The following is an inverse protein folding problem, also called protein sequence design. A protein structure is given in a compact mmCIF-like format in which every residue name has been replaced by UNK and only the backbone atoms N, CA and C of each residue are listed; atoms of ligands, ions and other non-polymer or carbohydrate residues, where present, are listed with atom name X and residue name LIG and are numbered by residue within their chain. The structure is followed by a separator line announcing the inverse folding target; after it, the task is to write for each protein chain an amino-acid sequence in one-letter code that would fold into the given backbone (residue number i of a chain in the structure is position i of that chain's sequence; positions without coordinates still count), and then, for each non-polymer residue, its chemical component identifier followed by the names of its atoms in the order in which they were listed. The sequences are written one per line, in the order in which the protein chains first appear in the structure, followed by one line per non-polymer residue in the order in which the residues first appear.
data_IF_482847782260
#
_entry.id   IF_482847782260
#
_cell.length_a   1.000
_cell.length_b   1.000
_cell.length_c   1.000
_cell.angle_alpha   90.00
_cell.angle_beta   90.00
_cell.angle_gamma   90.00
#
_symmetry.space_group_name_H-M   'P 1'
#
loop_
_entity.id
_entity.type
_entity.pdbx_description
1 polymer ?
#
# COMPACT_ATOMS: atom_id res chain seq x y z
N UNK A 1 2.49 -3.78 -1.74
CA UNK A 1 4.18 -4.03 -1.26
C UNK A 1 4.42 -4.45 0.42
N UNK A 2 4.41 -5.85 1.16
CA UNK A 2 4.55 -6.09 2.49
C UNK A 2 5.90 -4.85 2.99
N UNK A 3 5.80 -4.18 4.34
CA UNK A 3 6.61 -3.10 4.59
C UNK A 3 7.41 -3.53 6.05
N UNK A 4 8.29 -3.34 6.11
CA UNK A 4 8.99 -2.82 7.96
C UNK A 4 9.87 -1.55 8.12
N UNK A 5 10.21 -1.74 8.98
CA UNK A 5 10.77 -0.32 9.41
C UNK A 5 12.34 -1.26 10.44
N UNK A 6 13.39 -0.90 9.69
CA UNK A 6 14.43 -1.49 10.77
C UNK A 6 15.47 -0.03 10.47
N UNK A 7 16.04 0.13 11.57
CA UNK A 7 16.85 1.48 12.00
C UNK A 7 16.06 2.77 11.71
N UNK A 8 14.59 2.84 11.60
CA UNK A 8 14.67 3.68 10.85
C UNK A 8 13.73 3.99 9.53
N UNK A 9 14.63 3.03 8.87
CA UNK A 9 14.43 2.69 7.10
C UNK A 9 13.94 2.04 7.21
N UNK A 10 12.48 2.40 6.06
CA UNK A 10 11.42 1.48 5.80
C UNK A 10 12.11 0.50 4.11
N UNK A 11 11.81 -0.44 4.93
CA UNK A 11 12.36 -2.20 3.69
C UNK A 11 11.49 -2.52 3.23
N UNK A 12 11.24 -2.75 2.12
CA UNK A 12 10.33 -4.15 1.62
C UNK A 12 10.83 -5.29 1.86
N UNK A 13 9.65 -5.62 2.16
CA UNK A 13 9.86 -7.37 2.87
C UNK A 13 9.85 -8.32 1.45
N UNK A 14 9.10 -7.87 0.14
CA UNK A 14 8.92 -8.84 -0.33
C UNK A 14 8.60 -7.82 -1.86
N UNK A 15 9.40 -8.31 -3.06
CA UNK A 15 9.57 -7.95 -4.37
C UNK A 15 8.35 -8.68 -5.03
N UNK A 16 7.49 -8.94 -4.29
CA UNK A 16 6.17 -9.58 -5.02
C UNK A 16 5.24 -8.18 -5.17
N UNK A 17 4.45 -8.26 -6.11
CA UNK A 17 3.79 -6.70 -6.41
C UNK A 17 2.38 -7.13 -6.07
N UNK A 18 1.95 -6.55 -5.00
CA UNK A 18 -0.05 -6.74 -4.71
C UNK A 18 -0.71 -5.86 -5.63
N UNK A 19 -1.66 -6.56 -6.12
CA UNK A 19 -3.18 -5.85 -6.94
C UNK A 19 -3.99 -5.72 -5.74
N UNK A 20 -3.97 -3.81 -5.23
CA UNK A 20 -5.15 -3.90 -3.99
C UNK A 20 -6.38 -3.20 -4.82
N UNK A 21 -7.53 -3.54 -4.51
CA UNK A 21 -8.14 -2.76 -4.79
C UNK A 21 -9.05 -1.85 -3.55
N UNK A 22 -9.43 -0.92 -3.72
CA UNK A 22 -9.82 0.31 -2.91
C UNK A 22 -10.99 -0.29 -2.29
N UNK A 23 -11.78 -0.37 -1.38
CA UNK A 23 -13.19 -0.65 -1.08
C UNK A 23 -13.80 0.82 -1.37
N UNK A 24 -15.52 0.29 -2.08
CA UNK A 24 -15.92 1.76 -2.17
C UNK A 24 -15.87 2.73 -1.02
N UNK A 25 -16.75 2.20 0.05
CA UNK A 25 -16.11 3.56 0.93
C UNK A 25 -15.28 4.33 1.44
N UNK A 26 -13.62 3.89 0.68
CA UNK A 26 -12.40 4.65 0.75
C UNK A 26 -12.51 5.29 -0.40
N UNK A 27 -12.97 5.15 -1.97
CA UNK A 27 -13.11 5.43 -2.61
C UNK A 27 -12.25 7.67 -2.18
N UNK A 28 -13.37 7.95 -1.60
CA UNK A 28 -13.14 9.59 -1.44
C UNK A 28 -12.06 9.59 -0.73
N UNK A 29 -11.13 8.67 -0.05
CA UNK A 29 -9.47 9.05 0.21
C UNK A 29 -9.02 9.10 -0.36
N UNK A 30 -7.97 10.05 -0.53
CA UNK A 30 -7.23 10.32 -1.68
C UNK A 30 -5.38 9.23 -1.87
N UNK A 31 -5.96 8.00 -1.75
CA UNK A 31 -4.85 7.19 -1.85
C UNK A 31 -4.07 7.39 -3.08
N UNK A 32 -2.59 7.29 -2.98
CA UNK A 32 -2.08 7.56 -4.27
C UNK A 32 -0.99 6.79 -4.01
N UNK A 33 -0.17 6.63 -5.44
CA UNK A 33 1.01 5.69 -4.94
C UNK A 33 2.32 6.59 -4.21
N UNK A 34 3.00 5.45 -3.59
CA UNK A 34 4.11 6.07 -2.37
C UNK A 34 2.93 5.85 -1.08
N UNK A 35 1.58 6.01 -0.61
CA UNK A 35 1.34 5.60 0.49
C UNK A 35 1.37 4.54 0.96
N UNK A 36 1.59 4.41 2.42
CA UNK A 36 1.31 3.41 3.08
C UNK A 36 0.16 3.59 3.80
N UNK A 37 -0.72 2.04 3.70
CA UNK A 37 -1.94 2.01 4.21
C UNK A 37 -1.53 0.62 4.76
N UNK A 38 -2.94 1.06 6.06
CA UNK A 38 -2.78 -0.49 6.69
C UNK A 38 -4.04 -1.54 6.30
N UNK A 39 -3.69 -2.90 5.90
CA UNK A 39 -4.78 -3.36 5.67
C UNK A 39 -5.15 -4.74 5.90
N UNK A 40 -6.25 -5.67 6.42
CA UNK A 40 -6.85 -6.60 6.92
C UNK A 40 -5.93 -7.68 6.19
N UNK A 41 -4.72 -8.68 6.65
CA UNK A 41 -4.65 -9.79 6.08
C UNK A 41 -5.28 -11.24 7.12
N UNK A 42 -4.72 -12.52 6.18
CA UNK A 42 -4.81 -13.20 6.99
C UNK A 42 -4.03 -13.46 8.52
N UNK A 43 -2.96 -12.91 8.43
CA UNK A 43 -1.81 -12.43 9.42
C UNK A 43 -2.11 -11.29 10.30
N UNK A 44 -3.07 -10.96 10.24
CA UNK A 44 -3.23 -9.78 11.04
C UNK A 44 -3.13 -8.62 10.32
N UNK A 45 -3.48 -7.21 10.92
CA UNK A 45 -2.98 -5.97 10.24
C UNK A 45 -1.89 -6.02 9.74
N UNK A 46 -1.29 -5.56 8.79
CA UNK A 46 -0.24 -5.14 8.22
C UNK A 46 -0.08 -3.69 7.39
N UNK A 47 1.21 -2.94 7.34
CA UNK A 47 1.57 -1.74 6.63
C UNK A 47 1.62 -2.17 5.39
N UNK A 48 1.39 -1.83 4.71
CA UNK A 48 1.74 -1.84 3.15
C UNK A 48 1.87 -0.68 2.02
N UNK A 49 3.06 -0.53 1.22
CA UNK A 49 3.32 0.34 0.64
C UNK A 49 2.50 0.31 -0.93
N UNK A 50 1.43 1.15 -1.34
CA UNK A 50 0.91 1.43 -2.67
C UNK A 50 1.77 1.62 -3.78
N UNK A 51 1.69 1.24 -4.25
CA UNK A 51 2.86 0.58 -5.80
C UNK A 51 1.76 1.09 -7.00
N UNK A 52 0.69 0.71 -6.85
CA UNK A 52 -0.27 1.01 -8.26
C UNK A 52 -1.58 1.51 -7.80
N UNK A 53 -2.58 2.14 -8.57
CA UNK A 53 -3.74 2.34 -7.87
C UNK A 53 -4.49 2.17 -9.00
N UNK A 54 -5.31 1.41 -9.04
CA UNK A 54 -6.60 0.62 -9.81
C UNK A 54 -7.88 1.36 -9.43
N UNK A 55 -8.53 2.38 -9.96
CA UNK A 55 -10.07 2.59 -9.38
C UNK A 55 -11.08 2.16 -10.19
N UNK A 56 -10.89 0.93 -11.16
CA UNK A 56 -11.96 0.51 -12.07
C UNK A 56 -12.67 -0.79 -10.98
N UNK A 57 -13.72 -1.01 -10.89
CA UNK A 57 -14.20 -2.35 -10.68
C UNK A 57 -14.72 -3.07 -11.85
N UNK A 58 -13.40 -4.57 -11.95
CA UNK A 58 -13.34 -5.17 -12.51
C UNK A 58 -14.23 -6.43 -12.45
N UNK A 59 -15.44 -6.13 -12.63
CA UNK A 59 -16.75 -6.96 -11.94
C UNK A 59 -16.91 -8.51 -12.15
N UNK A 60 -16.36 -8.66 -13.54
CA UNK A 60 -15.44 -10.17 -13.57
C UNK A 60 -14.88 -10.73 -13.11
N UNK A 61 -13.78 -10.27 -12.77
CA UNK A 61 -12.98 -10.97 -12.22
C UNK A 61 -12.47 -11.67 -10.53
N UNK A 62 -13.99 -11.55 -9.96
CA UNK A 62 -14.41 -12.05 -8.66
C UNK A 62 -13.18 -12.01 -7.86
N UNK A 63 -12.08 -11.06 -7.79
CA UNK A 63 -10.98 -11.01 -6.97
C UNK A 63 -11.36 -10.92 -5.39
N UNK A 64 -10.34 -11.49 -4.61
CA UNK A 64 -10.81 -11.45 -3.37
C UNK A 64 -10.18 -10.16 -3.00
N UNK A 65 -10.72 -8.89 -2.96
CA UNK A 65 -10.40 -7.67 -1.89
C UNK A 65 -9.80 -7.97 -1.17
N UNK A 66 -8.39 -7.54 -0.47
CA UNK A 66 -8.28 -6.86 0.56
C UNK A 66 -8.92 -5.60 0.85
N UNK A 67 -9.19 -5.71 2.04
CA UNK A 67 -9.82 -4.57 2.84
C UNK A 67 -8.74 -3.84 3.37
N UNK A 68 -8.68 -2.17 2.73
CA UNK A 68 -7.54 -1.05 3.48
C UNK A 68 -8.69 -0.81 4.71
N UNK A 69 -7.81 -0.53 5.87
CA UNK A 69 -9.11 -0.40 6.85
C UNK A 69 -8.32 1.08 7.55
N UNK A 70 -6.67 2.20 6.48
CA UNK A 70 -6.29 3.13 7.21
C UNK A 70 -5.30 3.84 6.45
N UNK A 71 -5.36 5.25 5.90
CA UNK A 71 -4.13 5.58 5.72
C UNK A 71 -3.19 5.98 6.93
N UNK A 72 -2.10 5.35 6.80
CA UNK A 72 -1.05 5.49 7.94
C UNK A 72 0.09 6.87 7.49
N UNK A 73 0.47 7.09 6.10
CA UNK A 73 1.22 7.91 5.73
C UNK A 73 1.67 7.62 4.59
N UNK A 74 2.69 8.94 4.15
CA UNK A 74 3.74 8.26 3.03
C UNK A 74 4.97 7.67 3.38
N UNK A 75 5.29 7.21 2.12
CA UNK A 75 6.55 6.91 2.50
C UNK A 75 7.24 7.70 2.19
N UNK A 76 8.82 7.71 2.43
CA UNK A 76 9.71 8.89 2.80
C UNK A 76 9.84 8.90 1.06
N UNK A 77 10.02 10.24 0.55
CA UNK A 77 10.48 10.26 -1.07
C UNK A 77 11.78 10.40 -0.91
N UNK A 78 12.12 9.66 -1.84
CA UNK A 78 13.77 9.70 -1.90
C UNK A 78 14.09 11.06 -2.06
N UNK A 79 15.00 11.57 -1.02
CA UNK A 79 15.79 12.56 -1.10
C UNK A 79 16.85 11.90 -1.97
N UNK A 80 17.36 12.66 -3.37
CA UNK A 80 18.50 12.75 -3.61
C UNK A 80 19.65 12.77 -2.77
N UNK A 81 20.34 11.37 -2.98
CA UNK A 81 21.43 11.13 -1.85
C UNK A 81 22.63 12.61 -2.49
N UNK A 82 22.75 13.38 -1.55
CA UNK A 82 23.53 14.42 -2.02
C UNK A 82 24.62 13.19 -1.74
N UNK A 83 25.38 13.32 -3.03
CA UNK A 83 26.67 12.61 -3.52
C UNK A 83 27.93 13.75 -2.93
N UNK A 84 28.30 13.56 -1.66
CA UNK A 84 29.42 13.97 -1.24
C UNK A 84 31.09 13.48 -2.12
#
# INVERSE_FOLDING_TARGET
MDIYFENGNLKLNTDKMYHWHIHIRLRDTPIAQGDIVLVQTKRGNRPILVMNVFREEDKEKKQKYKRVIKLLGKAPEKSPAIKS
#
